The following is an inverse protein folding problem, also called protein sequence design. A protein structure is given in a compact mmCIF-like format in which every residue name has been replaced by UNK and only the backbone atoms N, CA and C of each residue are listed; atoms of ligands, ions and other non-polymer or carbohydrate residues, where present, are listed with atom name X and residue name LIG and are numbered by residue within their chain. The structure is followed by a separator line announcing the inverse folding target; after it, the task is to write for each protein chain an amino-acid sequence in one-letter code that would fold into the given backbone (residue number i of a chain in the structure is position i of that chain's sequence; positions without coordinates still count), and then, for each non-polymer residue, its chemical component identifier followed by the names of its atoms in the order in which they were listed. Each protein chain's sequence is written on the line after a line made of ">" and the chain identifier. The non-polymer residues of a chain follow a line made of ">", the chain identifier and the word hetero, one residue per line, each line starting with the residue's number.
data_IF_308779172726
#
_entry.id   IF_308779172726
#
_cell.length_a   1.000
_cell.length_b   1.000
_cell.length_c   1.000
_cell.angle_alpha   90.00
_cell.angle_beta   90.00
_cell.angle_gamma   90.00
#
_symmetry.space_group_name_H-M   'P 1'
#
loop_
_entity.id
_entity.type
_entity.pdbx_description
1 polymer ?
#
# COMPACT_ATOMS: atom_id res chain seq x y z
N UNK A 1 13.13 -16.95 -7.46
CA UNK A 1 12.74 -16.81 -5.90
C UNK A 1 12.24 -15.22 -5.63
N UNK A 2 13.50 -14.51 -5.83
CA UNK A 2 13.51 -12.69 -5.53
C UNK A 2 12.88 -12.33 -6.55
N UNK A 3 13.03 -12.90 -7.69
CA UNK A 3 12.19 -11.78 -8.81
C UNK A 3 10.53 -12.19 -8.96
N UNK A 4 9.95 -13.31 -8.47
CA UNK A 4 8.66 -13.16 -8.35
C UNK A 4 8.29 -12.69 -6.92
N UNK A 5 8.90 -12.61 -6.04
CA UNK A 5 8.60 -11.23 -4.94
C UNK A 5 8.60 -9.90 -5.14
N UNK A 6 9.80 -9.77 -6.07
CA UNK A 6 9.71 -8.66 -6.64
C UNK A 6 8.42 -7.97 -7.28
N UNK A 7 8.13 -8.96 -8.07
CA UNK A 7 6.62 -8.57 -9.23
C UNK A 7 5.66 -8.61 -8.12
N UNK A 8 5.73 -9.71 -6.97
CA UNK A 8 4.49 -9.57 -6.17
C UNK A 8 3.96 -8.37 -5.18
N UNK A 9 5.49 -7.93 -4.59
CA UNK A 9 5.52 -6.48 -4.09
C UNK A 9 5.11 -5.42 -5.26
N UNK A 10 5.70 -5.53 -6.46
CA UNK A 10 5.32 -3.93 -7.51
C UNK A 10 3.47 -4.30 -7.44
N UNK A 11 2.98 -5.31 -7.54
CA UNK A 11 1.77 -5.57 -8.05
C UNK A 11 0.66 -4.93 -6.55
N UNK A 12 1.46 -5.96 -5.56
CA UNK A 12 0.51 -4.96 -3.95
C UNK A 12 0.70 -3.54 -4.36
N UNK A 13 1.94 -3.00 -4.20
CA UNK A 13 2.32 -1.24 -4.62
C UNK A 13 1.33 -0.53 -5.21
N UNK A 14 1.64 -1.03 -6.68
CA UNK A 14 0.50 -0.66 -7.57
C UNK A 14 -1.21 -0.31 -7.36
N UNK A 15 -1.13 -1.44 -6.67
CA UNK A 15 -2.54 -1.87 -6.04
C UNK A 15 -2.90 -0.77 -5.05
N UNK A 16 -1.83 -0.03 -4.19
CA UNK A 16 -2.52 0.89 -2.90
C UNK A 16 -2.41 2.06 -3.90
N UNK A 17 -1.86 2.50 -4.48
CA UNK A 17 -1.60 3.49 -5.56
C UNK A 17 -3.01 3.88 -6.42
N UNK A 18 -3.33 2.94 -6.57
CA UNK A 18 -4.91 2.84 -7.47
C UNK A 18 -6.18 3.00 -6.05
N UNK A 19 -5.79 2.03 -5.34
CA UNK A 19 -6.95 1.53 -4.24
C UNK A 19 -7.65 3.50 -4.01
N UNK A 20 -7.01 4.66 -4.05
CA UNK A 20 -7.94 6.40 -3.70
C UNK A 20 -8.98 6.09 -4.65
N UNK A 21 -9.00 5.91 -6.24
CA UNK A 21 -9.61 5.59 -6.75
C UNK A 21 -11.12 4.47 -7.29
N UNK A 22 -10.98 3.93 -6.20
CA UNK A 22 -11.48 2.63 -6.51
C UNK A 22 -11.47 1.55 -7.51
N UNK A 23 -12.32 0.40 -7.36
CA UNK A 23 -11.62 -0.42 -7.92
C UNK A 23 -13.36 -0.87 -9.13
N UNK A 24 -12.72 -0.71 -10.29
CA UNK A 24 -14.41 -1.39 -11.05
C UNK A 24 -14.83 -2.58 -10.82
N UNK A 25 -15.43 -3.27 -11.20
CA UNK A 25 -16.12 -4.38 -10.75
C UNK A 25 -16.88 -4.73 -12.43
N UNK A 26 -16.84 -5.49 -12.89
CA UNK A 26 -17.50 -5.70 -14.10
C UNK A 26 -19.47 -5.72 -13.85
N UNK A 27 -20.21 -5.45 -14.35
CA UNK A 27 -21.82 -5.19 -13.97
C UNK A 27 -22.10 -4.50 -12.62
N UNK A 28 -20.88 -3.57 -12.03
CA UNK A 28 -21.37 -2.92 -10.91
C UNK A 28 -20.60 -1.66 -11.05
N UNK A 29 -19.53 -1.00 -11.96
CA UNK A 29 -19.42 0.28 -12.14
C UNK A 29 -17.74 -0.48 -11.14
N UNK A 30 -17.62 1.03 -10.88
CA UNK A 30 -16.29 1.56 -10.03
C UNK A 30 -16.99 1.84 -8.56
N UNK A 31 -16.11 0.66 -7.57
CA UNK A 31 -16.82 0.88 -6.25
C UNK A 31 -15.54 1.71 -5.83
N UNK A 32 -16.77 2.46 -4.27
CA UNK A 32 -15.70 3.55 -3.67
C UNK A 32 -14.33 2.60 -2.92
N UNK A 33 -13.46 3.80 -2.83
CA UNK A 33 -12.33 3.11 -2.09
C UNK A 33 -13.06 2.45 -0.70
N UNK A 34 -11.59 1.34 -0.24
CA UNK A 34 -11.91 0.48 1.04
C UNK A 34 -10.88 0.45 1.53
N UNK A 35 -11.06 0.91 2.69
CA UNK A 35 -10.09 1.61 4.14
C UNK A 35 -9.58 0.19 4.18
N UNK A 36 -10.46 -0.85 4.66
CA UNK A 36 -9.87 -2.07 5.29
C UNK A 36 -9.29 -2.91 4.10
N UNK A 37 -9.73 -2.97 3.02
CA UNK A 37 -9.31 -3.62 1.56
C UNK A 37 -7.41 -3.08 1.62
N UNK A 38 -7.52 -1.89 1.43
CA UNK A 38 -6.37 -0.63 1.65
C UNK A 38 -5.48 -1.52 2.38
N UNK A 39 -5.87 -1.38 4.00
CA UNK A 39 -4.90 -1.86 5.29
C UNK A 39 -4.43 -3.59 5.01
N UNK A 40 -5.30 -4.44 4.43
CA UNK A 40 -4.97 -5.70 4.17
C UNK A 40 -4.07 -5.61 3.15
N UNK A 41 -3.88 -5.37 2.02
CA UNK A 41 -2.81 -5.17 1.11
C UNK A 41 -1.31 -4.73 1.47
N UNK A 42 -1.57 -3.24 2.11
CA UNK A 42 -0.36 -2.74 2.86
C UNK A 42 0.33 -4.21 3.74
N UNK A 43 -0.08 -4.60 4.72
CA UNK A 43 0.23 -5.87 5.28
C UNK A 43 0.49 -6.62 4.55
N UNK A 44 0.14 -7.32 3.47
CA UNK A 44 0.57 -7.92 2.62
C UNK A 44 1.91 -7.56 2.20
N UNK A 45 1.57 -6.01 1.44
CA UNK A 45 3.50 -5.98 1.00
C UNK A 45 4.56 -5.97 2.07
N UNK A 46 3.97 -5.23 3.12
CA UNK A 46 5.09 -5.46 4.22
C UNK A 46 5.34 -7.27 4.56
N UNK A 47 4.75 -7.97 4.85
CA UNK A 47 5.05 -9.23 4.94
C UNK A 47 5.86 -9.86 4.20
N UNK A 48 5.87 -9.00 2.64
CA UNK A 48 6.62 -9.50 1.40
C UNK A 48 7.47 -8.90 0.92
N UNK A 49 7.72 -8.00 2.02
CA UNK A 49 9.30 -6.71 1.86
C UNK A 49 10.14 -7.98 3.24
N UNK A 50 9.53 -8.50 4.24
CA UNK A 50 10.54 -9.50 5.37
C UNK A 50 10.70 -10.07 4.11
N UNK A 51 9.35 -10.73 3.68
CA UNK A 51 10.08 -12.07 3.63
C UNK A 51 11.05 -12.01 2.32
N UNK A 52 11.31 -11.35 1.45
CA UNK A 52 12.48 -10.93 0.51
C UNK A 52 13.73 -10.75 1.15
N UNK A 53 13.79 -9.91 2.82
CA UNK A 53 14.86 -9.48 2.98
C UNK A 53 15.20 -10.86 3.86
N UNK A 54 14.25 -11.93 4.70
CA UNK A 54 14.93 -12.76 5.20
C UNK A 54 15.36 -13.85 4.10
N UNK A 55 14.37 -14.54 3.03
CA UNK A 55 15.39 -15.04 2.02
C UNK A 55 16.40 -14.98 1.00
N UNK A 56 16.45 -13.69 0.88
CA UNK A 56 17.22 -13.07 0.11
C UNK A 56 18.60 -11.94 0.27
N UNK A 57 18.25 -11.58 1.44
CA UNK A 57 19.22 -10.73 2.19
C UNK A 57 19.65 -9.89 0.98
N UNK A 58 18.82 -8.94 0.02
CA UNK A 58 19.30 -7.86 -0.96
C UNK A 58 20.01 -6.79 -0.35
N UNK A 59 20.92 -6.12 -0.54
CA UNK A 59 21.44 -4.95 -0.50
C UNK A 59 20.79 -3.80 -0.30
N UNK A 60 19.78 -3.25 -0.90
CA UNK A 60 18.77 -2.06 -1.25
C UNK A 60 17.41 -2.93 -0.24
N UNK A 61 17.90 -2.99 0.85
CA UNK A 61 16.40 -3.65 2.42
C UNK A 61 17.30 -3.74 3.24
N UNK A 62 17.57 -2.94 4.01
CA UNK A 62 17.90 -2.76 5.80
C UNK A 62 16.96 -3.00 6.87
N UNK A 63 17.32 -3.24 7.54
CA UNK A 63 16.34 -3.56 9.21
C UNK A 63 15.72 -1.85 9.21
N UNK A 64 16.11 -0.88 9.21
CA UNK A 64 15.70 0.35 8.93
C UNK A 64 14.65 0.06 7.83
N UNK A 65 14.90 0.20 6.66
CA UNK A 65 13.77 -0.19 5.81
C UNK A 65 12.24 -0.67 6.52
N UNK A 66 12.20 -2.12 6.83
CA UNK A 66 11.74 -3.01 7.49
C UNK A 66 11.04 -1.96 8.99
N UNK A 67 11.87 -1.60 9.57
CA UNK A 67 11.18 -0.60 10.87
C UNK A 67 10.21 0.65 10.39
N UNK A 68 10.43 1.31 8.86
CA UNK A 68 10.21 2.97 8.56
C UNK A 68 8.36 2.25 8.00
N UNK A 69 8.91 1.09 7.46
CA UNK A 69 7.73 0.52 6.74
C UNK A 69 6.47 -0.06 7.77
N UNK A 70 7.22 -0.75 9.02
CA UNK A 70 6.27 -1.38 10.22
C UNK A 70 5.13 -0.45 10.51
N UNK A 71 5.96 0.98 11.23
CA UNK A 71 6.04 2.06 11.85
C UNK A 71 4.58 2.85 10.87
N UNK A 72 4.97 3.13 9.52
CA UNK A 72 3.94 3.47 8.66
C UNK A 72 2.49 2.75 8.92
N UNK A 73 2.51 1.55 9.19
CA UNK A 73 1.35 0.58 8.82
C UNK A 73 1.08 1.05 10.49
N UNK A 74 1.31 0.92 11.42
CA UNK A 74 1.15 0.84 12.70
C UNK A 74 0.49 2.96 12.91
N UNK A 75 0.42 3.67 11.62
CA UNK A 75 0.36 5.01 12.14
C UNK A 75 -0.51 5.49 10.83
N UNK A 76 0.02 5.34 9.76
CA UNK A 76 -0.80 6.03 8.62
C UNK A 76 -1.57 5.29 7.85
N UNK A 77 -1.48 4.27 8.06
CA UNK A 77 -2.62 3.13 7.58
C UNK A 77 -3.34 2.75 8.22
N UNK A 78 -3.57 2.80 9.73
CA UNK A 78 -4.52 2.99 10.55
C UNK A 78 -5.21 3.79 10.80
N UNK A 79 -4.27 5.07 10.45
CA UNK A 79 -5.61 6.34 10.29
C UNK A 79 -6.68 6.03 8.74
N UNK A 80 -6.32 5.15 7.73
CA UNK A 80 -7.33 5.07 6.91
C UNK A 80 -8.09 4.61 7.23
N UNK A 81 -8.12 3.56 7.91
CA UNK A 81 -9.23 2.48 8.70
C UNK A 81 -10.39 3.62 9.05
N UNK A 82 -9.79 4.05 10.32
CA UNK A 82 -10.61 4.95 11.29
C UNK A 82 -11.29 6.24 10.09
N UNK A 83 -10.68 6.80 8.96
CA UNK A 83 -11.04 7.43 8.30
C UNK A 83 -12.29 6.68 7.38
N UNK A 84 -12.04 5.38 7.01
CA UNK A 84 -13.03 5.06 6.19
C UNK A 84 -14.20 4.40 7.21
N UNK A 85 -14.00 3.86 8.42
CA UNK A 85 -15.26 3.55 9.00
C UNK A 85 -16.41 4.97 9.17
N UNK A 86 -15.23 6.02 9.66
CA UNK A 86 -16.79 7.25 9.51
C UNK A 86 -16.92 7.60 8.23
N UNK A 87 -16.41 7.48 7.04
CA UNK A 87 -16.63 7.51 5.31
C UNK A 87 -18.06 6.68 5.09
N UNK A 88 -18.19 5.79 5.82
CA UNK A 88 -19.44 4.40 5.31
C UNK A 88 -20.04 4.67 6.54
N UNK A 89 -20.50 5.35 7.31
CA UNK A 89 -21.64 5.52 8.52
C UNK A 89 -22.88 6.02 7.69
N UNK A 90 -23.82 5.49 8.19
CA UNK A 90 -25.27 6.06 7.33
C UNK A 90 -25.18 7.71 7.61
N UNK A 91 -25.59 8.62 6.45
CA UNK A 91 -25.59 9.99 6.44
C UNK A 91 -24.58 10.68 6.38
N UNK A 92 -23.34 9.97 6.53
CA UNK A 92 -21.68 10.34 6.31
C UNK A 92 -22.01 11.47 4.85
N UNK A 93 -21.10 12.80 5.98
CA UNK A 93 -21.25 13.71 4.43
C UNK A 93 -19.96 13.17 3.49
N UNK A 94 -20.59 13.28 1.71
CA UNK A 94 -19.29 13.25 1.01
C UNK A 94 -17.94 13.53 1.26
N UNK A 95 -18.13 14.72 1.75
CA UNK A 95 -16.43 15.11 2.18
C UNK A 95 -15.77 14.12 2.86
N UNK A 96 -16.52 13.14 3.95
CA UNK A 96 -15.59 12.18 4.22
C UNK A 96 -15.11 10.66 3.19
N UNK A 97 -15.89 10.89 2.23
CA UNK A 97 -14.92 10.48 1.13
C UNK A 97 -13.50 10.96 0.67
N UNK A 98 -14.01 11.90 0.21
CA UNK A 98 -12.42 13.07 -0.03
C UNK A 98 -11.26 12.58 0.89
N UNK A 99 -11.77 13.12 2.37
CA UNK A 99 -10.77 12.50 2.69
C UNK A 99 -10.25 11.60 3.43
N UNK A 100 -10.98 10.24 3.37
CA UNK A 100 -10.28 9.08 2.98
C UNK A 100 -9.35 8.78 1.55
N UNK A 101 -9.53 9.25 0.59
CA UNK A 101 -8.87 9.55 -0.57
C UNK A 101 -7.77 9.99 -0.10
N UNK A 102 -7.28 11.42 0.45
CA UNK A 102 -6.53 12.19 0.76
C UNK A 102 -5.51 11.02 1.78
N UNK A 103 -5.92 10.32 2.70
CA UNK A 103 -5.43 9.88 3.68
C UNK A 103 -5.00 8.40 2.84
N UNK A 104 -5.48 7.82 1.87
CA UNK A 104 -4.84 6.74 1.07
C UNK A 104 -3.49 7.40 0.52
N UNK A 105 -3.82 8.12 -0.27
CA UNK A 105 -2.75 9.00 -0.52
C UNK A 105 -1.39 9.39 -0.23
N UNK A 106 -1.36 10.28 1.39
CA UNK A 106 -0.72 10.04 2.44
C UNK A 106 -0.08 8.90 2.76
N UNK A 107 -0.72 7.95 2.85
CA UNK A 107 0.03 6.67 3.49
C UNK A 107 0.65 5.99 2.56
N UNK A 108 0.11 5.61 1.16
CA UNK A 108 0.65 5.17 -0.23
C UNK A 108 2.50 6.51 -0.39
N UNK A 109 2.41 7.65 -0.08
CA UNK A 109 3.90 8.25 -0.68
C UNK A 109 4.18 7.92 0.41
N UNK A 110 3.76 8.08 1.89
CA UNK A 110 5.02 7.17 3.11
C UNK A 110 5.66 6.00 2.48
N UNK A 111 4.86 5.02 1.95
CA UNK A 111 4.86 3.55 1.75
C UNK A 111 6.24 3.51 0.55
N UNK A 112 5.86 4.00 -0.31
CA UNK A 112 7.05 5.13 -1.17
C UNK A 112 8.35 5.07 -0.38
N UNK A 113 8.34 6.43 0.08
CA UNK A 113 9.39 6.74 0.53
C UNK A 113 10.21 5.54 1.47
N UNK A 114 9.62 4.48 2.42
CA UNK A 114 10.01 3.66 3.14
C UNK A 114 10.44 2.54 2.24
N UNK A 115 10.29 2.23 0.83
CA UNK A 115 10.66 0.93 -0.08
C UNK A 115 11.13 1.82 -1.31
N UNK A 116 11.60 3.04 -1.15
CA UNK A 116 11.96 3.54 -2.47
C UNK A 116 13.09 2.89 -3.58
N UNK A 117 13.95 2.62 -2.35
CA UNK A 117 15.21 1.98 -3.12
C UNK A 117 14.90 0.41 -3.60
N UNK A 118 14.20 -0.34 -3.13
CA UNK A 118 13.57 -1.71 -3.54
C UNK A 118 12.38 -1.17 -4.21
N UNK A 119 11.77 0.04 -4.68
CA UNK A 119 11.18 -0.06 -6.03
C UNK A 119 12.24 0.82 -6.84
N UNK A 120 13.01 1.24 -6.97
CA UNK A 120 13.89 1.45 -7.77
C UNK A 120 14.97 0.96 -8.36
N UNK A 121 15.12 -0.21 -7.45
CA UNK A 121 15.46 -2.01 -8.17
C UNK A 121 15.06 -2.67 -8.82
N UNK A 122 13.36 -2.56 -8.74
CA UNK A 122 12.12 -3.31 -9.53
C UNK A 122 12.36 -2.62 -11.22
N UNK A 123 11.98 -1.08 -10.82
CA UNK A 123 12.46 -0.54 -12.36
C UNK A 123 13.50 -0.69 -12.84
N UNK A 124 14.66 -0.22 -12.11
CA UNK A 124 15.90 -0.86 -12.98
C UNK A 124 16.15 -2.22 -13.79
N UNK A 125 15.58 -2.84 -12.69
CA UNK A 125 15.20 -4.47 -13.16
C UNK A 125 14.70 -5.14 -14.21
N UNK A 126 13.44 -4.04 -14.74
CA UNK A 126 12.36 -4.57 -15.28
C UNK A 126 12.32 -4.18 -17.12
N UNK A 127 13.50 -3.53 -17.10
CA UNK A 127 13.81 -3.13 -18.27
C UNK A 127 14.98 -4.25 -19.21
N UNK A 128 15.84 -5.20 -18.26
CA UNK A 128 16.10 -6.29 -18.75
C UNK A 128 16.02 -7.28 -19.23
#
# INVERSE_FOLDING_TARGET
>A
MENVLLLEIKQLYDSLVAAPYGEYVHGYGTQKPNGFKYKSNAQTLFNKVVELNEKCRPSYIDEQTIFQLSHTLEKEVEHVVGTYEEAIKPNAAQKRWQELDDKMNRATRQIHLDIYSLLSYIEETSHE
#
